data_IF_410862420161
#
_entry.id   IF_410862420161
#
_cell.length_a   1.000
_cell.length_b   1.000
_cell.length_c   1.000
_cell.angle_alpha   90.00
_cell.angle_beta   90.00
_cell.angle_gamma   90.00
#
_symmetry.space_group_name_H-M   'P 1'
#
loop_
_entity.id
_entity.type
_entity.pdbx_description
1 polymer ?
#
# COMPACT_ATOMS: atom_id res chain seq x y z
N UNK A 1 88.95 47.97 13.82
CA UNK A 1 89.45 47.34 12.53
C UNK A 1 88.73 47.90 11.09
N UNK A 2 89.11 48.76 10.60
CA UNK A 2 90.10 48.64 9.48
C UNK A 2 89.39 47.20 8.52
N UNK A 3 89.24 46.76 7.68
CA UNK A 3 89.52 47.90 6.18
C UNK A 3 87.90 47.56 5.36
N UNK A 4 87.34 48.89 4.49
CA UNK A 4 87.62 49.17 3.33
C UNK A 4 88.30 48.16 2.31
N UNK A 5 87.91 48.35 0.87
CA UNK A 5 86.81 49.03 0.30
C UNK A 5 86.69 48.70 -1.25
N UNK A 6 85.89 49.39 -1.98
CA UNK A 6 85.90 49.77 -3.35
C UNK A 6 85.40 48.53 -4.43
N UNK A 7 85.09 49.03 -5.87
CA UNK A 7 84.95 49.96 -6.33
C UNK A 7 84.15 49.95 -7.59
N UNK A 8 83.31 51.22 -8.05
CA UNK A 8 82.80 51.86 -9.01
C UNK A 8 82.85 51.60 -10.24
N UNK A 9 81.82 51.25 -11.37
CA UNK A 9 81.08 52.39 -12.07
C UNK A 9 79.91 51.15 -13.12
N UNK A 10 79.31 51.63 -13.61
CA UNK A 10 78.89 53.05 -14.10
C UNK A 10 77.28 52.76 -14.85
N UNK A 11 76.61 54.27 -14.72
CA UNK A 11 75.60 54.16 -15.74
C UNK A 11 74.45 53.38 -16.13
N UNK A 12 73.35 54.16 -16.03
CA UNK A 12 71.64 53.77 -16.47
C UNK A 12 71.23 54.26 -17.74
N UNK A 13 70.47 53.22 -18.37
CA UNK A 13 69.43 53.47 -18.93
C UNK A 13 68.44 52.66 -19.71
N UNK A 14 67.14 52.96 -19.37
CA UNK A 14 66.06 52.08 -20.42
C UNK A 14 65.81 50.77 -20.82
N UNK A 15 65.01 50.54 -20.13
CA UNK A 15 63.62 49.75 -20.80
C UNK A 15 63.64 48.30 -21.73
N UNK A 16 63.61 47.39 -21.53
CA UNK A 16 62.75 46.46 -22.02
C UNK A 16 61.64 45.53 -20.97
N UNK A 17 60.30 45.40 -21.12
CA UNK A 17 59.64 43.70 -20.65
C UNK A 17 60.82 43.03 -19.92
N UNK A 18 60.25 41.97 -18.78
CA UNK A 18 60.11 41.37 -18.11
C UNK A 18 59.23 40.39 -18.27
N UNK A 19 59.34 39.13 -18.96
CA UNK A 19 57.90 38.02 -18.55
C UNK A 19 58.27 37.45 -17.33
N UNK A 20 57.08 38.27 -16.49
CA UNK A 20 56.52 37.42 -16.04
C UNK A 20 55.05 36.35 -16.54
N UNK A 21 55.85 34.76 -16.27
CA UNK A 21 55.08 33.56 -16.25
C UNK A 21 53.74 33.53 -14.88
N UNK A 22 52.53 34.30 -15.31
CA UNK A 22 51.49 34.10 -14.43
C UNK A 22 50.85 32.78 -13.95
N UNK A 23 52.46 31.53 -13.59
CA UNK A 23 50.88 30.39 -13.09
C UNK A 23 49.72 30.78 -12.19
N UNK A 24 48.62 30.18 -12.81
CA UNK A 24 47.10 30.45 -12.19
C UNK A 24 47.00 29.19 -12.08
N UNK A 25 47.48 29.05 -10.56
CA UNK A 25 46.82 28.18 -9.86
C UNK A 25 45.22 27.94 -10.01
N UNK A 26 44.58 27.14 -10.79
CA UNK A 26 43.04 26.85 -10.84
C UNK A 26 42.88 26.00 -9.18
N UNK A 27 42.97 26.31 -8.54
CA UNK A 27 41.85 25.35 -7.43
C UNK A 27 40.56 24.99 -7.92
N UNK A 28 40.21 24.19 -8.46
CA UNK A 28 39.14 23.51 -8.84
C UNK A 28 38.57 22.77 -6.82
N UNK A 29 37.89 23.71 -6.28
CA UNK A 29 37.00 23.84 -5.19
C UNK A 29 35.69 22.83 -5.66
N UNK A 30 36.06 21.37 -6.03
CA UNK A 30 34.81 20.58 -5.63
C UNK A 30 33.73 20.78 -4.34
N UNK A 31 33.14 21.70 -4.61
CA UNK A 31 32.03 21.42 -3.52
C UNK A 31 30.84 20.72 -4.01
N UNK A 32 30.43 19.57 -2.92
CA UNK A 32 28.86 18.89 -3.28
C UNK A 32 28.16 20.06 -3.02
N UNK A 33 27.70 20.80 -4.18
CA UNK A 33 25.95 20.92 -4.17
C UNK A 33 25.24 20.17 -4.09
N UNK A 34 23.81 20.83 -3.78
CA UNK A 34 22.87 19.66 -3.29
C UNK A 34 22.94 19.35 -4.72
N UNK A 35 22.48 17.71 -5.06
CA UNK A 35 21.74 17.34 -6.25
C UNK A 35 20.67 17.51 -6.24
N UNK A 36 19.85 19.05 -6.53
CA UNK A 36 18.57 19.16 -7.50
C UNK A 36 18.83 18.26 -9.02
N UNK A 37 18.01 17.22 -8.45
CA UNK A 37 17.68 16.36 -9.80
C UNK A 37 17.08 16.76 -10.70
N UNK A 38 17.67 17.27 -12.03
CA UNK A 38 17.39 17.42 -13.22
C UNK A 38 16.19 16.59 -13.95
N UNK A 39 14.82 17.25 -13.46
CA UNK A 39 13.49 16.54 -13.80
C UNK A 39 13.82 16.55 -14.94
N UNK A 40 13.60 15.17 -15.62
CA UNK A 40 13.73 15.08 -17.07
C UNK A 40 12.72 15.47 -18.28
N UNK A 41 12.48 15.73 -19.15
CA UNK A 41 11.06 16.09 -20.29
C UNK A 41 10.44 15.10 -20.28
N UNK A 42 10.93 13.56 -19.73
CA UNK A 42 10.64 12.12 -19.65
C UNK A 42 10.05 11.84 -18.44
N UNK A 43 9.96 12.61 -17.27
CA UNK A 43 9.50 12.44 -15.97
C UNK A 43 8.46 12.33 -15.97
N UNK A 44 7.80 11.05 -15.08
CA UNK A 44 6.33 10.89 -14.93
C UNK A 44 6.15 10.63 -13.94
N UNK A 45 5.24 10.35 -12.83
CA UNK A 45 4.93 10.10 -11.95
C UNK A 45 3.96 9.14 -11.54
N UNK A 46 3.13 8.26 -11.95
CA UNK A 46 2.94 7.00 -11.80
C UNK A 46 3.21 6.06 -13.16
N UNK A 47 3.69 5.10 -12.00
CA UNK A 47 4.22 3.88 -12.72
C UNK A 47 2.98 2.85 -13.31
N UNK A 48 2.47 2.12 -14.06
CA UNK A 48 2.27 1.20 -14.26
C UNK A 48 2.60 -0.34 -14.51
N UNK A 49 2.32 -1.32 -14.16
CA UNK A 49 2.87 -2.52 -14.51
C UNK A 49 1.78 -3.76 -14.59
N UNK A 50 1.68 -4.47 -15.84
CA UNK A 50 0.74 -5.74 -15.49
C UNK A 50 1.75 -6.72 -16.89
N UNK A 51 0.79 -7.77 -17.20
CA UNK A 51 0.57 -8.52 -18.62
C UNK A 51 1.00 -7.43 -19.66
N UNK A 52 1.38 -7.82 -20.70
CA UNK A 52 1.34 -6.98 -22.08
C UNK A 52 -0.03 -7.26 -22.74
N UNK A 53 -0.72 -8.48 -22.74
CA UNK A 53 -2.50 -8.28 -22.86
C UNK A 53 -3.01 -7.02 -22.45
N UNK A 54 -2.70 -6.32 -21.42
CA UNK A 54 -3.42 -5.31 -20.92
C UNK A 54 -3.37 -3.65 -21.38
N UNK A 55 -1.87 -3.48 -22.37
CA UNK A 55 -1.75 -2.55 -22.62
C UNK A 55 -2.79 -1.62 -23.58
N UNK A 56 -3.90 -1.88 -24.48
CA UNK A 56 -4.73 -1.44 -24.82
C UNK A 56 -5.54 -1.15 -23.87
N UNK A 57 -6.11 -1.49 -22.83
CA UNK A 57 -7.16 -1.42 -21.77
C UNK A 57 -6.48 0.17 -21.33
N UNK A 58 -5.27 -0.36 -20.20
CA UNK A 58 -4.38 0.68 -19.90
C UNK A 58 -4.31 1.87 -20.26
N UNK A 59 -4.11 1.97 -22.00
CA UNK A 59 -3.67 3.13 -22.19
C UNK A 59 -5.03 4.27 -22.57
N UNK A 60 -6.23 3.68 -22.00
CA UNK A 60 -7.20 4.92 -22.11
C UNK A 60 -7.02 5.24 -20.83
N UNK A 61 -6.57 4.71 -19.51
CA UNK A 61 -6.46 4.74 -17.99
C UNK A 61 -5.23 6.18 -17.91
N UNK A 62 -4.40 5.59 -18.95
CA UNK A 62 -3.23 6.29 -19.21
C UNK A 62 -3.65 7.95 -19.76
N UNK A 63 -4.32 8.04 -20.99
CA UNK A 63 -5.06 9.34 -21.45
C UNK A 63 -5.64 9.94 -20.25
N UNK A 64 -6.42 9.64 -19.64
CA UNK A 64 -7.66 10.16 -18.36
C UNK A 64 -6.70 10.43 -17.69
N UNK A 65 -5.40 9.84 -16.89
CA UNK A 65 -4.47 10.62 -15.95
C UNK A 65 -3.60 11.64 -16.04
N UNK A 66 -3.38 11.31 -17.27
CA UNK A 66 -2.61 12.80 -18.41
C UNK A 66 -3.56 13.93 -18.20
N UNK A 67 -4.93 13.30 -18.20
CA UNK A 67 -5.66 14.69 -18.68
C UNK A 67 -6.18 15.05 -17.35
N UNK A 68 -6.09 14.96 -16.37
CA UNK A 68 -6.15 15.24 -15.36
C UNK A 68 -4.93 15.44 -14.39
N UNK A 69 -3.50 15.43 -15.39
CA UNK A 69 -2.48 16.34 -14.74
C UNK A 69 -1.47 15.13 -14.26
N UNK A 70 -1.71 13.91 -14.13
CA UNK A 70 -0.61 12.60 -14.04
C UNK A 70 -0.07 12.29 -14.48
N UNK A 71 1.25 12.27 -14.85
CA UNK A 71 1.59 11.78 -15.97
C UNK A 71 2.23 10.60 -15.63
N UNK A 72 1.36 9.40 -16.32
CA UNK A 72 1.92 8.20 -16.66
C UNK A 72 2.71 7.29 -17.67
N UNK A 73 2.84 5.99 -16.84
CA UNK A 73 3.41 5.31 -17.76
C UNK A 73 3.37 3.66 -17.21
N UNK A 74 3.09 3.00 -18.57
CA UNK A 74 2.73 1.52 -18.64
C UNK A 74 3.75 1.14 -18.94
N UNK A 75 4.98 -0.30 -18.41
CA UNK A 75 5.53 -1.40 -18.96
C UNK A 75 4.90 -2.76 -18.51
N UNK A 76 5.31 -3.14 -19.60
CA UNK A 76 4.79 -5.07 -19.22
C UNK A 76 5.70 -5.98 -18.22
N UNK A 77 5.24 -6.73 -17.98
CA UNK A 77 5.71 -7.66 -16.81
C UNK A 77 6.97 -9.04 -17.77
N UNK A 78 6.59 -9.09 -18.99
CA UNK A 78 6.94 -9.51 -19.95
C UNK A 78 8.15 -8.93 -20.60
N UNK A 79 8.05 -7.20 -20.83
CA UNK A 79 9.23 -6.58 -20.75
C UNK A 79 10.05 -6.41 -20.12
N UNK A 80 9.95 -6.22 -18.77
CA UNK A 80 10.38 -6.00 -17.78
C UNK A 80 11.35 -7.56 -16.91
N UNK A 81 10.85 -9.02 -17.24
CA UNK A 81 11.38 -10.03 -17.17
C UNK A 81 12.61 -10.18 -18.41
N UNK A 82 12.18 -9.54 -19.12
CA UNK A 82 13.26 -10.11 -20.63
C UNK A 82 14.08 -8.82 -20.24
N UNK A 83 14.08 -7.85 -19.76
CA UNK A 83 15.20 -6.44 -19.45
C UNK A 83 16.57 -6.57 -18.65
N UNK A 84 15.69 -7.52 -17.52
CA UNK A 84 16.65 -7.79 -16.27
C UNK A 84 17.38 -9.24 -15.74
N UNK A 85 18.34 -9.45 -15.46
CA UNK A 85 18.88 -10.73 -15.35
C UNK A 85 18.22 -11.45 -13.62
N UNK A 86 18.45 -12.69 -13.78
CA UNK A 86 18.20 -13.25 -12.30
C UNK A 86 16.87 -14.21 -12.78
N UNK A 87 16.15 -14.52 -12.07
CA UNK A 87 15.21 -15.60 -12.53
C UNK A 87 13.65 -15.88 -11.25
N UNK A 88 14.14 -14.44 -10.74
CA UNK A 88 13.04 -14.20 -9.47
C UNK A 88 12.39 -12.98 -10.19
N UNK A 89 11.38 -12.70 -10.69
CA UNK A 89 10.03 -11.75 -11.74
C UNK A 89 10.17 -10.39 -10.35
N UNK A 90 9.73 -11.10 -9.04
CA UNK A 90 9.27 -9.91 -7.92
C UNK A 90 10.91 -8.80 -7.85
N UNK A 91 11.86 -9.33 -7.53
CA UNK A 91 13.26 -8.84 -7.38
C UNK A 91 13.47 -8.26 -8.87
N UNK A 92 13.27 -8.29 -9.88
CA UNK A 92 13.40 -7.81 -11.15
C UNK A 92 12.24 -6.42 -10.92
N UNK A 93 10.89 -6.70 -10.88
CA UNK A 93 10.11 -5.79 -10.84
C UNK A 93 10.35 -4.61 -9.83
N UNK A 94 11.08 -5.31 -8.45
CA UNK A 94 11.40 -4.12 -7.56
C UNK A 94 12.50 -3.44 -7.93
N UNK A 95 13.57 -3.83 -9.05
CA UNK A 95 14.71 -3.27 -8.95
C UNK A 95 14.56 -2.71 -10.72
N UNK A 96 13.45 -2.62 -11.36
CA UNK A 96 12.86 -2.25 -12.30
C UNK A 96 12.00 -0.97 -11.72
N UNK A 97 11.34 -0.78 -10.60
CA UNK A 97 10.63 0.23 -10.04
C UNK A 97 11.85 1.40 -9.38
N UNK A 98 12.76 0.54 -8.76
CA UNK A 98 14.12 1.48 -7.66
C UNK A 98 14.69 2.38 -8.86
N UNK A 99 14.99 1.62 -10.24
CA UNK A 99 15.45 2.52 -11.45
C UNK A 99 14.99 3.89 -11.77
N UNK A 100 13.21 3.53 -12.11
CA UNK A 100 12.07 4.63 -12.23
C UNK A 100 11.96 5.50 -11.73
N UNK A 101 12.19 5.36 -9.91
CA UNK A 101 12.07 6.15 -8.84
C UNK A 101 13.46 6.82 -8.86
N UNK A 102 14.42 6.70 -9.07
CA UNK A 102 16.01 7.51 -9.05
C UNK A 102 15.69 8.22 -10.64
N UNK A 103 14.92 8.12 -11.92
CA UNK A 103 15.31 8.56 -13.24
C UNK A 103 14.08 9.28 -13.10
N UNK A 104 12.37 9.44 -12.95
CA UNK A 104 11.72 9.55 -12.94
C UNK A 104 10.82 10.36 -11.61
N UNK A 105 11.20 9.84 -10.83
CA UNK A 105 10.72 10.35 -9.51
C UNK A 105 9.29 10.28 -8.98
N UNK A 106 9.03 8.47 -9.51
CA UNK A 106 7.47 8.39 -9.54
C UNK A 106 6.53 8.46 -8.01
N UNK A 107 5.69 8.20 -7.62
CA UNK A 107 4.90 8.79 -6.38
C UNK A 107 3.97 7.68 -6.37
N UNK A 108 3.33 7.15 -7.73
CA UNK A 108 2.47 5.91 -7.44
C UNK A 108 2.91 4.74 -8.72
N UNK A 109 2.65 3.56 -7.95
CA UNK A 109 3.08 2.41 -8.37
C UNK A 109 1.41 1.86 -8.91
N UNK A 110 1.28 1.47 -9.93
CA UNK A 110 0.03 0.22 -9.88
C UNK A 110 -0.32 -1.00 -10.61
N UNK A 111 -0.10 -1.70 -10.05
CA UNK A 111 0.12 -3.61 -10.30
C UNK A 111 -1.36 -3.62 -10.92
N UNK A 112 -1.15 -4.58 -11.71
CA UNK A 112 -2.23 -4.63 -12.88
C UNK A 112 -1.94 -6.38 -13.04
N UNK A 113 -3.07 -7.17 -12.57
CA UNK A 113 -2.69 -8.65 -12.66
C UNK A 113 -3.58 -9.28 -11.26
N UNK A 114 -3.28 -10.77 -11.51
CA UNK A 114 -3.87 -11.90 -10.27
C UNK A 114 -1.80 -11.76 -9.66
N UNK A 115 -2.32 -12.25 -8.46
CA UNK A 115 -1.12 -12.52 -8.06
C UNK A 115 0.09 -13.56 -8.42
N UNK A 116 -0.39 -14.50 -9.45
CA UNK A 116 0.27 -15.12 -10.22
C UNK A 116 1.03 -14.56 -11.61
N UNK A 117 0.07 -13.17 -11.97
CA UNK A 117 0.92 -12.46 -12.93
C UNK A 117 1.76 -11.54 -12.47
N UNK A 118 1.43 -10.35 -11.33
CA UNK A 118 2.04 -9.96 -10.46
C UNK A 118 3.02 -10.54 -9.48
N UNK A 119 3.52 -11.11 -8.86
CA UNK A 119 3.32 -11.77 -7.58
C UNK A 119 3.89 -10.89 -6.67
N UNK A 120 3.35 -10.71 -5.61
CA UNK A 120 3.77 -9.93 -3.80
C UNK A 120 5.18 -10.56 -3.62
N UNK A 121 6.06 -9.47 -2.68
CA UNK A 121 6.74 -10.25 -1.83
C UNK A 121 6.35 -11.16 -0.89
N UNK A 122 7.36 -12.01 -0.60
CA UNK A 122 6.88 -13.02 0.61
C UNK A 122 8.39 -12.02 1.61
N UNK A 123 7.80 -11.65 2.70
CA UNK A 123 8.67 -10.76 3.80
C UNK A 123 8.52 -11.82 4.75
N UNK A 124 9.75 -12.02 5.23
CA UNK A 124 9.67 -12.92 7.04
C UNK A 124 9.37 -11.79 7.91
N UNK A 125 8.51 -12.16 8.69
CA UNK A 125 7.81 -11.41 9.56
C UNK A 125 7.14 -12.51 10.71
N UNK A 126 8.27 -12.79 11.56
CA UNK A 126 7.51 -13.93 12.56
C UNK A 126 6.15 -13.61 13.31
N UNK A 127 5.44 -14.59 13.43
CA UNK A 127 4.21 -14.29 14.48
C UNK A 127 3.91 -15.20 14.81
N UNK A 128 3.53 -15.34 16.62
CA UNK A 128 2.85 -16.52 17.06
C UNK A 128 1.11 -16.26 16.52
N UNK A 129 1.16 -16.25 15.43
CA UNK A 129 -0.45 -16.47 15.02
C UNK A 129 -0.69 -17.93 14.61
N UNK A 130 -1.44 -18.44 15.34
CA UNK A 130 -1.88 -19.81 14.83
C UNK A 130 -0.70 -21.07 15.25
N UNK A 131 0.44 -20.88 15.65
CA UNK A 131 1.19 -21.99 16.22
C UNK A 131 1.97 -22.47 14.62
N UNK A 132 1.30 -21.98 13.41
CA UNK A 132 1.90 -22.12 12.44
C UNK A 132 3.19 -21.99 11.68
N UNK A 133 3.86 -22.59 11.48
CA UNK A 133 5.46 -22.28 10.78
C UNK A 133 5.15 -20.99 9.00
N UNK A 134 3.94 -21.22 8.53
CA UNK A 134 3.80 -21.05 7.55
C UNK A 134 3.52 -19.38 7.24
N UNK A 135 3.01 -19.39 8.34
CA UNK A 135 2.28 -17.88 9.14
C UNK A 135 4.08 -16.88 9.08
N UNK A 136 5.26 -17.16 9.25
CA UNK A 136 5.95 -16.32 9.44
C UNK A 136 6.44 -15.59 8.13
N UNK A 137 6.19 -15.79 6.68
CA UNK A 137 6.05 -14.89 5.97
C UNK A 137 5.15 -14.85 5.56
N UNK A 138 4.80 -13.23 5.23
CA UNK A 138 3.59 -12.34 4.96
C UNK A 138 4.14 -11.57 3.24
N UNK A 139 2.47 -11.91 2.80
CA UNK A 139 2.75 -11.74 0.99
C UNK A 139 2.51 -9.87 1.50
N UNK A 140 3.42 -8.91 0.62
CA UNK A 140 3.29 -7.86 0.74
C UNK A 140 3.74 -7.16 -0.65
N UNK A 141 2.65 -5.99 -1.36
CA UNK A 141 3.24 -5.38 -2.84
C UNK A 141 4.35 -3.97 -2.06
N UNK A 142 4.50 -3.88 -0.58
CA UNK A 142 5.07 -2.65 -0.05
C UNK A 142 6.48 -2.69 -0.13
N UNK A 143 6.71 -4.11 -0.77
CA UNK A 143 8.65 -4.39 -1.14
C UNK A 143 8.35 -3.22 -2.01
N UNK A 144 7.44 -3.30 -2.88
CA UNK A 144 7.48 -2.29 -3.92
C UNK A 144 7.93 -0.77 -4.23
N UNK A 145 7.31 -0.37 -2.67
CA UNK A 145 6.90 1.12 -2.37
C UNK A 145 8.42 1.18 -1.67
N UNK A 146 9.35 0.26 -1.57
CA UNK A 146 10.65 1.09 -0.72
C UNK A 146 12.15 0.57 -1.91
N UNK A 147 12.50 1.83 -3.07
CA UNK A 147 13.08 1.77 -3.89
C UNK A 147 14.63 0.91 -2.91
N UNK A 148 15.03 1.00 -1.79
CA UNK A 148 16.12 0.79 -1.14
C UNK A 148 15.66 -0.25 0.10
N UNK A 149 15.25 -1.16 -0.27
CA UNK A 149 14.59 -2.14 0.79
C UNK A 149 15.84 -2.76 1.17
N UNK A 150 15.89 -2.95 2.46
CA UNK A 150 16.90 -4.16 3.41
C UNK A 150 15.68 -5.07 4.12
N UNK A 151 16.38 -6.26 4.05
CA UNK A 151 15.54 -7.53 4.59
C UNK A 151 16.27 -7.79 6.74
N UNK A 152 17.52 -6.43 6.25
CA UNK A 152 17.84 -6.20 8.13
C UNK A 152 17.16 -5.45 8.69
N UNK A 153 16.48 -4.01 7.91
CA UNK A 153 15.74 -3.14 8.72
C UNK A 153 14.25 -3.89 8.89
N UNK A 154 13.58 -4.57 8.52
CA UNK A 154 12.78 -5.34 8.83
C UNK A 154 12.25 -5.19 10.23
N UNK A 155 11.33 -4.54 11.13
CA UNK A 155 10.77 -4.64 12.05
C UNK A 155 11.33 -3.40 13.17
N UNK A 156 12.62 -2.66 12.50
CA UNK A 156 13.16 -1.81 13.44
C UNK A 156 12.25 -0.46 12.92
N UNK A 157 12.41 0.38 13.86
CA UNK A 157 12.45 1.67 13.81
C UNK A 157 12.82 3.15 12.92
N UNK A 158 11.39 3.32 11.79
CA UNK A 158 11.73 3.85 10.64
C UNK A 158 12.89 3.31 9.41
N UNK A 159 13.15 1.73 9.71
CA UNK A 159 13.47 0.67 8.72
C UNK A 159 12.11 0.57 7.68
N UNK A 160 12.88 0.70 6.00
CA UNK A 160 11.75 -0.01 4.91
C UNK A 160 10.52 1.05 5.31
N UNK A 161 10.73 2.52 5.18
CA UNK A 161 9.82 3.45 4.85
C UNK A 161 9.46 3.50 3.67
N UNK A 162 8.17 3.12 3.08
CA UNK A 162 7.86 3.14 1.59
C UNK A 162 7.69 4.82 0.86
N UNK A 163 8.52 4.98 -0.13
CA UNK A 163 8.46 6.13 -0.88
C UNK A 163 7.53 6.55 -2.15
N UNK A 164 6.93 5.27 -2.31
CA UNK A 164 6.42 5.39 -3.34
C UNK A 164 4.75 4.49 -3.11
N UNK A 165 3.79 5.10 -3.25
CA UNK A 165 2.65 4.35 -2.81
C UNK A 165 2.00 3.55 -3.94
N UNK A 166 1.75 2.45 -3.44
CA UNK A 166 1.45 1.44 -4.19
C UNK A 166 0.15 0.85 -3.84
N UNK A 167 -0.61 0.85 -5.14
CA UNK A 167 -1.76 0.38 -5.30
C UNK A 167 -2.13 -0.64 -6.47
N UNK A 168 -3.15 -2.11 -6.49
CA UNK A 168 -3.18 -3.08 -6.87
C UNK A 168 -4.19 -3.33 -7.91
N UNK A 169 -4.95 -3.62 -8.87
CA UNK A 169 -5.83 -4.23 -9.74
C UNK A 169 -5.54 -5.53 -9.84
N UNK A 170 -6.44 -6.28 -9.46
CA UNK A 170 -6.24 -8.20 -8.86
C UNK A 170 -7.09 -8.92 -10.39
N UNK A 171 -6.97 -8.29 -11.11
CA UNK A 171 -7.53 -8.89 -12.40
C UNK A 171 -7.28 -9.68 -13.06
N UNK A 172 -7.91 -10.65 -14.07
CA UNK A 172 -7.89 -11.70 -14.65
C UNK A 172 -7.98 -11.48 -16.14
N UNK A 173 -8.30 -11.04 -16.60
CA UNK A 173 -8.97 -10.81 -18.36
C UNK A 173 -9.21 -9.07 -18.53
N UNK A 174 -9.10 -9.31 -19.55
CA UNK A 174 -9.22 -7.87 -20.55
C UNK A 174 -10.82 -7.50 -20.25
N UNK A 175 -11.83 -7.83 -19.75
CA UNK A 175 -13.26 -7.51 -19.98
C UNK A 175 -13.03 -7.56 -18.19
N UNK A 176 -12.41 -7.68 -17.24
CA UNK A 176 -12.74 -7.61 -16.09
C UNK A 176 -11.79 -5.94 -15.37
N UNK A 177 -10.44 -5.81 -16.32
CA UNK A 177 -9.80 -4.49 -16.24
C UNK A 177 -10.94 -3.59 -17.34
N UNK A 178 -11.35 -3.88 -18.09
CA UNK A 178 -12.16 -2.69 -18.72
C UNK A 178 -13.28 -2.41 -17.91
N UNK A 179 -13.89 -2.96 -16.79
CA UNK A 179 -14.71 -2.91 -16.09
C UNK A 179 -14.42 -1.85 -15.61
N UNK A 180 -13.08 -2.28 -14.61
CA UNK A 180 -12.56 -1.69 -13.21
C UNK A 180 -12.23 -0.21 -14.14
N UNK A 181 -11.62 -0.24 -15.18
CA UNK A 181 -10.78 1.16 -15.59
C UNK A 181 -12.66 2.06 -15.44
N UNK A 182 -13.45 1.47 -16.54
CA UNK A 182 -14.56 2.56 -16.39
C UNK A 182 -14.85 2.89 -15.33
N UNK A 183 -15.16 2.04 -14.43
CA UNK A 183 -15.49 1.97 -13.39
C UNK A 183 -14.89 3.90 -12.70
N UNK A 184 -13.45 3.53 -12.28
CA UNK A 184 -12.63 4.25 -11.48
C UNK A 184 -12.85 5.55 -12.45
N UNK A 185 -12.95 5.47 -13.94
CA UNK A 185 -12.64 6.83 -14.71
C UNK A 185 -14.18 7.81 -14.11
N UNK A 186 -15.39 6.71 -14.35
CA UNK A 186 -16.47 6.92 -14.00
C UNK A 186 -16.58 7.82 -12.65
N UNK A 187 -16.13 7.24 -12.00
CA UNK A 187 -16.18 7.98 -10.45
C UNK A 187 -15.89 8.94 -10.15
N UNK A 188 -14.42 9.41 -10.20
CA UNK A 188 -13.51 10.43 -10.20
C UNK A 188 -13.63 11.45 -11.07
N UNK A 189 -14.39 10.96 -11.78
CA UNK A 189 -15.21 12.45 -13.20
C UNK A 189 -16.50 13.50 -12.16
N UNK A 190 -16.91 12.74 -11.27
CA UNK A 190 -18.15 13.38 -10.55
C UNK A 190 -18.09 13.20 -9.14
N UNK A 191 -16.84 13.01 -8.58
CA UNK A 191 -17.34 12.17 -7.14
C UNK A 191 -16.92 14.05 -6.31
N UNK A 192 -18.18 13.75 -5.63
CA UNK A 192 -18.59 14.97 -4.97
C UNK A 192 -18.93 14.28 -3.48
N UNK A 193 -19.15 13.29 -3.38
CA UNK A 193 -19.71 12.29 -2.18
C UNK A 193 -18.25 12.48 -0.92
N UNK A 194 -18.52 13.30 0.29
CA UNK A 194 -16.90 13.28 0.95
C UNK A 194 -17.63 12.48 2.54
N UNK A 195 -18.83 12.58 2.65
CA UNK A 195 -19.40 11.54 4.22
C UNK A 195 -18.74 10.42 4.57
N UNK A 196 -17.79 9.92 5.47
CA UNK A 196 -17.63 8.50 5.78
C UNK A 196 -18.54 8.02 6.67
N UNK A 197 -18.83 6.59 6.38
CA UNK A 197 -20.00 5.63 7.08
C UNK A 197 -18.79 4.45 7.61
N UNK A 198 -19.13 4.42 9.59
CA UNK A 198 -18.40 2.95 10.12
C UNK A 198 -19.17 2.34 10.24
N UNK A 199 -18.90 0.88 10.03
CA UNK A 199 -19.82 0.07 10.57
C UNK A 199 -18.73 -0.66 11.61
N UNK A 200 -19.16 -0.49 13.24
CA UNK A 200 -18.78 -1.03 14.48
C UNK A 200 -19.16 -2.23 14.62
N UNK A 201 -17.99 -3.42 13.99
CA UNK A 201 -18.58 -5.26 14.75
C UNK A 201 -17.96 -5.43 15.68
N UNK A 202 -17.76 -4.41 16.57
CA UNK A 202 -17.15 -4.79 17.48
C UNK A 202 -17.58 -3.81 19.12
N UNK A 203 -18.52 -3.32 18.86
CA UNK A 203 -19.27 -2.67 19.91
C UNK A 203 -18.60 -2.06 20.76
N UNK A 204 -18.61 -0.65 20.09
CA UNK A 204 -18.38 0.70 20.20
C UNK A 204 -16.55 0.99 20.54
N UNK A 205 -16.10 0.25 19.81
CA UNK A 205 -14.33 0.29 19.91
C UNK A 205 -13.98 1.40 19.37
N UNK A 206 -15.08 1.91 18.19
CA UNK A 206 -14.17 3.61 17.93
C UNK A 206 -14.74 4.58 18.39
N UNK A 207 -15.91 4.75 19.44
CA UNK A 207 -16.29 6.11 20.10
C UNK A 207 -15.54 6.98 20.33
N UNK A 208 -13.84 6.83 20.58
CA UNK A 208 -12.70 7.97 20.53
C UNK A 208 -12.30 8.41 19.50
N UNK A 209 -12.45 7.43 18.14
CA UNK A 209 -12.03 7.75 16.93
C UNK A 209 -13.11 8.82 16.28
N UNK A 210 -14.43 8.94 16.75
CA UNK A 210 -15.52 9.51 16.02
C UNK A 210 -15.41 10.81 16.57
N UNK A 211 -14.57 11.34 17.55
CA UNK A 211 -14.58 12.99 17.56
C UNK A 211 -13.65 13.57 17.15
N UNK A 212 -12.79 13.28 15.72
CA UNK A 212 -11.87 13.81 15.33
C UNK A 212 -12.43 14.23 13.72
N UNK A 213 -13.53 13.58 13.35
CA UNK A 213 -13.90 13.62 12.09
C UNK A 213 -15.52 13.97 11.92
N UNK A 214 -15.82 14.65 10.82
CA UNK A 214 -17.20 14.77 10.54
C UNK A 214 -17.80 13.25 9.53
N UNK A 215 -17.74 12.34 10.63
CA UNK A 215 -17.83 10.93 10.18
C UNK A 215 -19.29 10.77 10.61
N UNK A 216 -20.63 10.25 9.67
CA UNK A 216 -21.79 9.64 9.88
C UNK A 216 -21.51 8.06 10.24
N UNK A 217 -21.59 7.71 12.09
CA UNK A 217 -21.71 6.46 13.15
C UNK A 217 -22.98 5.96 12.69
N UNK A 218 -23.08 4.98 11.74
CA UNK A 218 -24.08 4.03 11.82
C UNK A 218 -23.63 2.75 12.63
N UNK A 219 -23.96 2.49 13.59
CA UNK A 219 -24.11 1.52 14.50
C UNK A 219 -25.50 0.96 13.86
N UNK A 220 -25.54 -0.28 13.38
CA UNK A 220 -26.30 -1.51 13.22
C UNK A 220 -26.18 -2.83 13.96
N UNK A 221 -27.09 -3.62 14.72
CA UNK A 221 -26.83 -4.40 15.07
C UNK A 221 -27.80 -5.61 13.92
N UNK A 222 -27.52 -5.08 12.69
CA UNK A 222 -27.76 -5.82 11.23
C UNK A 222 -26.87 -6.27 10.44
N UNK A 223 -27.95 -6.92 9.59
CA UNK A 223 -26.81 -7.61 8.32
C UNK A 223 -26.39 -6.43 7.55
N UNK A 224 -25.46 -5.92 6.50
CA UNK A 224 -24.73 -5.03 5.56
C UNK A 224 -25.02 -5.95 4.34
N UNK A 225 -26.22 -6.34 4.43
CA UNK A 225 -26.30 -6.64 3.14
C UNK A 225 -26.50 -6.02 1.82
N UNK A 226 -25.97 -6.52 0.72
CA UNK A 226 -26.20 -5.17 -0.69
C UNK A 226 -27.25 -3.96 -0.49
N UNK A 227 -28.38 -4.84 -0.39
CA UNK A 227 -29.67 -4.14 -0.07
C UNK A 227 -29.53 -2.81 0.88
N UNK A 228 -28.85 -3.02 2.13
CA UNK A 228 -28.92 -2.31 3.20
C UNK A 228 -27.90 -1.17 2.67
N UNK A 229 -26.75 -1.65 1.64
CA UNK A 229 -25.47 -0.84 2.12
C UNK A 229 -25.81 -0.02 0.82
N UNK A 230 -26.22 -0.48 -0.34
CA UNK A 230 -26.79 0.25 -1.32
C UNK A 230 -28.27 1.29 -1.24
N UNK A 231 -29.01 1.23 -0.23
CA UNK A 231 -29.82 2.24 0.53
C UNK A 231 -28.89 3.30 1.38
N UNK A 232 -28.32 2.96 2.28
CA UNK A 232 -27.51 4.00 2.85
C UNK A 232 -26.46 4.67 1.85
N UNK A 233 -26.13 4.26 1.46
CA UNK A 233 -25.32 5.12 -0.10
C UNK A 233 -25.66 5.72 -0.62
N UNK A 234 -26.82 5.51 -1.08
CA UNK A 234 -28.14 6.83 -2.07
C UNK A 234 -28.56 7.34 -1.61
N UNK A 235 -29.22 7.39 0.17
CA UNK A 235 -30.16 8.42 0.76
C UNK A 235 -29.15 9.35 1.42
N UNK A 236 -28.12 8.52 2.47
CA UNK A 236 -27.19 9.58 3.23
C UNK A 236 -25.85 10.37 2.58
N UNK A 237 -26.27 10.11 1.24
CA UNK A 237 -25.04 11.02 -0.16
C UNK A 237 -23.78 10.36 0.82
N UNK A 238 -23.32 8.96 1.19
CA UNK A 238 -22.22 8.52 1.53
C UNK A 238 -20.89 8.18 0.41
N UNK A 239 -19.67 8.55 0.57
CA UNK A 239 -18.99 8.53 -0.40
C UNK A 239 -17.84 7.45 0.32
N UNK A 240 -17.43 7.42 1.70
CA UNK A 240 -16.63 6.32 2.14
C UNK A 240 -17.20 5.51 2.94
N UNK A 241 -16.31 4.29 2.72
CA UNK A 241 -16.76 3.12 4.14
C UNK A 241 -15.75 2.72 4.79
N UNK A 242 -16.12 2.72 5.99
CA UNK A 242 -14.93 1.72 6.85
C UNK A 242 -15.57 0.66 7.33
N UNK A 243 -15.01 -0.43 7.64
CA UNK A 243 -15.83 -1.62 8.43
C UNK A 243 -14.57 -1.87 9.19
N UNK A 244 -15.40 -2.12 10.41
CA UNK A 244 -14.15 -2.90 11.43
C UNK A 244 -14.69 -3.85 12.04
N UNK A 245 -14.18 -4.92 11.71
CA UNK A 245 -14.80 -6.12 12.50
C UNK A 245 -14.10 -7.64 11.93
N UNK A 246 -14.47 -8.71 12.26
CA UNK A 246 -13.80 -10.10 12.06
C UNK A 246 -13.80 -10.18 10.65
N UNK A 247 -12.68 -10.82 10.21
CA UNK A 247 -12.61 -10.41 8.94
C UNK A 247 -12.44 -12.43 8.55
N UNK A 248 -12.03 -12.55 6.90
CA UNK A 248 -11.82 -14.21 6.40
C UNK A 248 -11.82 -13.61 4.90
N UNK A 249 -10.86 -14.36 4.08
CA UNK A 249 -10.91 -14.35 2.63
C UNK A 249 -11.88 -14.07 1.78
N UNK A 250 -13.12 -14.52 1.91
CA UNK A 250 -14.59 -14.23 1.55
C UNK A 250 -15.50 -13.25 2.04
N UNK A 251 -15.20 -13.19 3.58
CA UNK A 251 -16.23 -12.33 4.10
C UNK A 251 -15.91 -11.68 5.38
N UNK A 252 -16.75 -10.26 5.57
CA UNK A 252 -16.52 -9.83 7.29
C UNK A 252 -17.41 -10.59 7.79
N UNK A 253 -17.32 -10.66 9.39
CA UNK A 253 -18.08 -11.13 10.27
C UNK A 253 -18.43 -10.35 11.37
N UNK A 254 -19.76 -10.32 12.09
CA UNK A 254 -19.76 -9.88 13.54
C UNK A 254 -20.29 -10.84 14.36
N UNK A 255 -20.97 -10.42 15.14
CA UNK A 255 -21.54 -11.43 16.21
C UNK A 255 -22.97 -10.99 16.32
N UNK A 256 -23.66 -11.54 16.97
CA UNK A 256 -25.27 -11.12 17.26
C UNK A 256 -25.32 -10.72 19.03
N UNK A 257 -25.77 -10.21 19.67
CA UNK A 257 -26.10 -10.32 21.32
C UNK A 257 -25.69 -11.48 21.98
N UNK A 258 -26.03 -12.77 20.82
CA UNK A 258 -26.17 -14.13 21.89
C UNK A 258 -24.52 -14.36 22.01
N UNK A 259 -23.93 -13.91 21.29
CA UNK A 259 -22.34 -14.49 21.07
C UNK A 259 -21.98 -15.56 19.60
N UNK A 260 -23.28 -15.55 18.95
CA UNK A 260 -23.59 -16.36 17.51
C UNK A 260 -22.51 -15.56 16.76
N UNK A 261 -21.96 -16.14 15.68
CA UNK A 261 -21.38 -15.97 14.51
C UNK A 261 -22.01 -15.77 12.89
N UNK A 262 -22.20 -14.51 12.44
CA UNK A 262 -22.92 -14.21 11.26
C UNK A 262 -22.36 -13.13 10.80
N UNK A 263 -22.52 -13.57 9.29
CA UNK A 263 -22.01 -12.93 8.30
C UNK A 263 -22.37 -11.67 8.64
N UNK A 264 -21.66 -10.58 8.22
CA UNK A 264 -21.53 -9.18 8.21
C UNK A 264 -21.80 -8.70 6.23
N UNK A 265 -21.02 -8.92 5.86
CA UNK A 265 -20.86 -9.17 4.18
C UNK A 265 -20.24 -10.27 3.97
N UNK A 266 -20.59 -10.79 2.80
CA UNK A 266 -19.69 -11.40 1.87
C UNK A 266 -19.39 -11.21 0.32
N UNK A 267 -18.37 -12.19 -0.18
CA UNK A 267 -17.94 -11.33 -1.57
C UNK A 267 -19.37 -11.74 -2.66
N UNK A 268 -20.01 -12.56 -2.74
CA UNK A 268 -21.64 -12.57 -3.15
C UNK A 268 -22.66 -11.39 -2.99
N UNK A 269 -22.44 -10.67 -1.63
CA UNK A 269 -23.09 -9.03 -1.27
C UNK A 269 -22.13 -7.94 -2.13
N UNK A 270 -20.91 -8.01 -1.75
CA UNK A 270 -19.94 -7.28 -2.90
C UNK A 270 -20.80 -7.18 -4.42
N UNK A 271 -20.52 -8.34 -5.00
CA UNK A 271 -21.12 -8.82 -6.59
C UNK A 271 -22.45 -8.15 -6.80
N UNK A 272 -23.30 -8.19 -5.42
CA UNK A 272 -24.80 -7.74 -6.20
C UNK A 272 -24.84 -6.53 -5.59
N UNK A 273 -23.99 -5.10 -4.86
CA UNK A 273 -24.06 -3.92 -5.12
C UNK A 273 -24.11 -3.36 -6.00
N UNK A 274 -25.41 -2.12 -6.30
CA UNK A 274 -25.57 -1.30 -7.72
C UNK A 274 -24.86 0.35 -7.41
N UNK A 275 -24.73 0.78 -6.10
CA UNK A 275 -24.30 1.85 -5.99
C UNK A 275 -22.67 1.88 -6.40
N UNK A 276 -22.08 3.09 -6.64
CA UNK A 276 -20.71 3.30 -6.55
C UNK A 276 -20.01 3.78 -5.27
N UNK A 277 -18.90 4.00 -5.22
CA UNK A 277 -18.65 4.69 -3.54
C UNK A 277 -17.03 5.08 -3.84
N UNK A 278 -15.88 5.89 -3.06
CA UNK A 278 -14.69 6.07 -3.31
C UNK A 278 -14.09 5.01 -2.64
N UNK A 279 -13.81 5.28 -1.62
CA UNK A 279 -13.32 4.23 -0.38
C UNK A 279 -13.57 3.13 0.20
N UNK A 280 -13.59 1.95 0.50
CA UNK A 280 -14.17 0.86 1.47
C UNK A 280 -12.82 0.66 2.16
N UNK A 281 -12.56 0.91 4.16
CA UNK A 281 -11.46 0.93 4.35
C UNK A 281 -11.64 -0.26 5.16
N UNK A 282 -11.07 -1.80 4.80
CA UNK A 282 -11.62 -2.94 5.71
C UNK A 282 -10.43 -2.96 6.59
N UNK A 283 -10.91 -2.79 8.54
CA UNK A 283 -10.11 -3.49 9.47
C UNK A 283 -10.82 -4.33 9.92
N UNK A 284 -10.05 -5.93 9.33
CA UNK A 284 -10.48 -7.09 9.12
C UNK A 284 -9.57 -8.06 8.38
N UNK A 285 -9.35 -9.23 9.37
CA UNK A 285 -8.36 -10.03 8.70
C UNK A 285 -8.40 -10.50 7.60
N UNK A 286 -7.58 -11.26 6.82
CA UNK A 286 -7.65 -12.07 5.63
C UNK A 286 -8.76 -11.10 4.72
N UNK A 287 -9.24 -10.34 4.70
CA UNK A 287 -10.52 -9.85 3.91
C UNK A 287 -9.63 -9.37 2.33
N UNK A 288 -8.30 -9.06 2.58
CA UNK A 288 -7.55 -8.46 1.53
C UNK A 288 -6.20 -9.63 0.53
N UNK A 289 -6.48 -10.90 1.60
CA UNK A 289 -5.82 -12.00 0.74
C UNK A 289 -5.58 -12.06 -0.93
N UNK A 290 -4.19 -11.63 -1.38
CA UNK A 290 -4.05 -12.12 -2.64
C UNK A 290 -3.61 -13.06 -3.13
N UNK A 291 -3.64 -14.48 -2.28
CA UNK A 291 -2.93 -15.40 -2.46
C UNK A 291 -3.55 -16.67 -2.13
N UNK A 292 -4.11 -16.55 -1.39
CA UNK A 292 -5.56 -17.67 -0.88
C UNK A 292 -7.19 -17.29 -1.27
N UNK A 293 -7.17 -18.71 -1.66
CA UNK A 293 -8.50 -19.09 -2.67
C UNK A 293 -8.67 -18.20 -3.95
N UNK A 294 -9.68 -18.51 -4.26
CA UNK A 294 -9.82 -17.90 -6.01
C UNK A 294 -10.94 -16.75 -5.75
N UNK A 295 -10.88 -16.14 -4.70
CA UNK A 295 -11.94 -15.13 -4.85
C UNK A 295 -11.48 -14.42 -2.95
N UNK A 296 -11.20 -12.81 -3.04
CA UNK A 296 -11.46 -12.88 -1.44
C UNK A 296 -12.04 -11.39 -1.90
N UNK A 297 -12.63 -11.20 -0.53
CA UNK A 297 -13.88 -10.05 -0.76
C UNK A 297 -13.14 -8.39 -1.11
N UNK A 298 -12.27 -7.70 -1.21
CA UNK A 298 -11.61 -6.68 -1.65
C UNK A 298 -11.35 -7.00 -3.11
N UNK A 299 -11.27 -8.24 -3.39
CA UNK A 299 -11.27 -8.21 -5.09
C UNK A 299 -12.27 -8.22 -5.16
N UNK A 300 -13.50 -8.99 -5.32
CA UNK A 300 -14.74 -8.82 -5.64
C UNK A 300 -15.41 -7.49 -5.18
N UNK A 301 -15.23 -6.70 -4.30
CA UNK A 301 -15.26 -5.55 -4.09
C UNK A 301 -14.87 -4.81 -5.22
N UNK A 302 -13.40 -4.73 -5.51
CA UNK A 302 -12.87 -3.67 -6.24
C UNK A 302 -13.04 -3.95 -8.24
N UNK A 303 -13.66 -5.59 -8.17
CA UNK A 303 -13.65 -5.78 -9.87
C UNK A 303 -15.35 -5.79 -9.94
N UNK A 304 -15.90 -5.89 -9.14
CA UNK A 304 -17.55 -5.56 -9.44
C UNK A 304 -17.64 -4.23 -10.53
N UNK A 305 -19.10 -4.13 -10.80
CA UNK A 305 -19.47 -3.55 -11.68
C UNK A 305 -19.52 -1.75 -11.02
N UNK A 306 -20.16 -2.23 -9.73
CA UNK A 306 -20.17 -1.11 -8.94
C UNK A 306 -19.48 -1.13 -7.57
N UNK A 307 -19.82 -0.65 -6.43
CA UNK A 307 -19.17 -0.62 -5.27
C UNK A 307 -18.08 0.40 -5.37
N UNK A 308 -17.01 0.18 -3.99
CA UNK A 308 -15.72 1.08 -4.53
C UNK A 308 -14.73 1.27 -5.35
N UNK A 309 -14.32 2.01 -5.72
CA UNK A 309 -13.26 2.25 -6.76
C UNK A 309 -11.60 2.48 -5.71
N UNK A 310 -11.77 1.91 -4.53
CA UNK A 310 -10.30 1.63 -3.88
C UNK A 310 -10.56 1.12 -2.58
N UNK A 311 -10.19 -0.19 -2.08
CA UNK A 311 -10.37 -1.19 -1.19
C UNK A 311 -9.17 -1.14 -0.47
N UNK A 312 -9.18 -0.68 1.11
CA UNK A 312 -7.46 -0.91 1.74
C UNK A 312 -8.26 -1.84 2.64
N UNK A 313 -7.43 -2.77 2.69
CA UNK A 313 -7.51 -4.52 3.18
C UNK A 313 -6.15 -5.06 3.58
N UNK A 314 -6.28 -6.17 4.60
CA UNK A 314 -5.49 -6.73 5.22
C UNK A 314 -5.02 -8.30 4.16
N UNK A 315 -4.08 -8.57 3.66
CA UNK A 315 -3.75 -9.84 3.02
C UNK A 315 -3.55 -11.02 4.72
N UNK A 316 -3.52 -10.67 5.87
CA UNK A 316 -3.38 -12.02 6.68
C UNK A 316 -4.22 -10.79 8.16
N UNK A 317 -3.61 -11.62 9.36
CA UNK A 317 -4.12 -11.56 10.43
C UNK A 317 -4.28 -9.79 10.63
N UNK A 318 -5.25 -8.74 11.29
CA UNK A 318 -4.74 -7.79 11.62
C UNK A 318 -4.96 -7.41 13.27
N UNK A 319 -4.67 -6.60 13.59
CA UNK A 319 -4.77 -6.17 15.08
C UNK A 319 -4.98 -4.66 15.12
N UNK A 320 -6.26 -4.18 15.23
CA UNK A 320 -6.34 -3.28 15.71
C UNK A 320 -5.93 -1.76 14.86
N UNK A 321 -5.99 -1.62 14.13
CA UNK A 321 -5.64 -0.54 12.99
C UNK A 321 -6.32 0.84 13.18
N UNK A 322 -6.05 1.50 14.47
CA UNK A 322 -6.08 2.46 14.65
C UNK A 322 -5.49 3.43 14.85
N UNK A 323 -3.95 3.36 14.25
CA UNK A 323 -3.12 4.63 14.10
C UNK A 323 -2.72 4.53 12.55
N UNK A 324 -2.48 3.96 11.68
CA UNK A 324 -2.31 3.76 10.41
C UNK A 324 -3.77 4.48 9.61
N UNK A 325 -5.08 3.95 10.41
CA UNK A 325 -6.43 4.63 9.93
C UNK A 325 -6.90 5.90 9.98
N UNK A 326 -6.18 6.28 11.22
CA UNK A 326 -6.51 7.56 11.50
C UNK A 326 -5.70 8.68 11.01
N UNK A 327 -4.42 8.60 10.81
CA UNK A 327 -3.63 9.31 10.29
C UNK A 327 -3.91 9.27 8.62
N UNK A 328 -3.98 8.57 8.09
CA UNK A 328 -4.78 8.19 6.61
C UNK A 328 -6.10 8.97 6.61
N UNK A 329 -6.92 8.96 6.96
CA UNK A 329 -8.34 9.41 7.09
C UNK A 329 -8.46 10.95 7.01
N UNK A 330 -7.52 11.41 8.48
CA UNK A 330 -7.14 13.03 8.54
C UNK A 330 -6.33 13.41 7.14
N UNK A 331 -5.00 12.88 6.41
CA UNK A 331 -4.80 13.21 5.87
C UNK A 331 -5.59 13.36 4.19
N UNK A 332 -6.31 12.27 4.50
CA UNK A 332 -6.77 12.18 3.10
C UNK A 332 -8.56 13.26 2.88
N UNK A 333 -9.02 13.41 4.01
CA UNK A 333 -9.46 14.49 4.23
C UNK A 333 -9.48 15.84 3.85
N UNK A 334 -7.99 16.30 4.18
CA UNK A 334 -7.48 17.46 3.67
C UNK A 334 -6.77 17.50 2.48
N UNK A 335 -6.18 16.43 2.14
CA UNK A 335 -5.58 16.88 0.42
C UNK A 335 -6.58 16.13 -0.26
N UNK A 336 -7.46 15.21 -0.20
CA UNK A 336 -8.18 13.99 -1.22
C UNK A 336 -7.65 13.31 -1.67
N UNK A 337 -5.98 13.13 -1.50
CA UNK A 337 -5.11 11.59 -2.12
C UNK A 337 -5.02 10.95 -1.52
N UNK A 338 -5.58 9.53 -2.29
CA UNK A 338 -5.21 8.25 -1.36
C UNK A 338 -3.76 7.76 -1.03
N UNK A 339 -3.03 7.80 -2.16
CA UNK A 339 -1.41 7.56 -2.13
C UNK A 339 -0.73 7.98 -1.06
N UNK A 340 -0.79 9.65 -1.19
CA UNK A 340 0.20 10.54 -0.47
C UNK A 340 -0.04 10.44 1.18
N UNK A 341 -1.22 10.25 1.19
CA UNK A 341 -2.01 10.08 2.82
C UNK A 341 -1.71 8.97 3.26
N UNK A 342 -1.71 7.95 2.52
CA UNK A 342 -1.53 6.34 2.79
C UNK A 342 0.26 6.41 3.25
N UNK A 343 1.25 7.21 2.66
CA UNK A 343 2.45 7.07 2.80
C UNK A 343 2.63 8.05 3.93
N UNK A 344 2.32 9.38 3.95
CA UNK A 344 2.01 9.96 5.50
C UNK A 344 1.80 9.25 6.82
N UNK A 345 0.61 8.70 6.45
CA UNK A 345 0.38 7.52 7.66
C UNK A 345 1.17 6.12 8.00
N UNK A 346 1.73 5.53 7.06
CA UNK A 346 2.61 4.68 7.19
C UNK A 346 3.88 4.96 7.50
N UNK A 347 4.59 6.54 7.25
CA UNK A 347 5.48 7.21 7.60
C UNK A 347 5.60 7.67 9.25
N UNK A 348 4.32 8.08 9.97
CA UNK A 348 3.99 8.14 11.13
C UNK A 348 3.81 7.17 11.90
N UNK A 349 3.37 6.44 11.72
CA UNK A 349 3.49 4.81 12.24
C UNK A 349 5.12 4.32 12.02
N UNK A 350 5.66 4.02 11.47
CA UNK A 350 7.46 3.46 11.14
C UNK A 350 7.83 4.56 12.02
N UNK A 351 8.00 5.71 12.00
CA UNK A 351 8.99 6.65 12.85
C UNK A 351 8.30 6.86 14.43
N UNK A 352 6.85 6.10 14.58
CA UNK A 352 6.70 6.22 16.26
C UNK A 352 7.88 5.24 17.14
N UNK A 353 8.40 5.93 18.21
CA UNK A 353 9.21 5.19 19.01
C UNK A 353 8.36 4.30 20.30
N UNK A 354 6.85 4.94 20.24
CA UNK A 354 5.90 3.97 21.23
C UNK A 354 5.82 2.62 20.78
N UNK A 355 5.98 2.94 19.40
CA UNK A 355 5.34 1.61 18.39
C UNK A 355 6.31 0.81 18.26
N UNK A 356 7.89 1.22 17.79
CA UNK A 356 8.82 0.64 17.13
C UNK A 356 10.53 1.21 17.87
N UNK A 357 11.40 0.30 18.02
CA UNK A 357 12.77 0.64 18.68
C UNK A 357 14.20 0.20 17.65
N UNK A 358 14.31 0.84 17.37
CA UNK A 358 16.04 1.29 16.52
C UNK A 358 16.88 -0.14 16.93
N UNK A 359 16.23 -0.33 17.77
CA UNK A 359 17.47 -1.32 18.74
C UNK A 359 16.45 -2.97 18.76
N UNK A 360 15.74 -2.86 18.80
CA UNK A 360 14.83 -4.37 19.09
C UNK A 360 13.73 -4.47 17.99
N UNK A 361 13.43 -5.61 17.68
CA UNK A 361 12.41 -5.39 15.73
C UNK A 361 11.13 -6.14 16.51
N UNK A 362 10.11 -5.17 16.29
CA UNK A 362 8.90 -5.66 16.81
C UNK A 362 8.32 -6.03 15.51
N UNK A 363 7.70 -6.99 15.09
CA UNK A 363 7.44 -7.83 14.19
C UNK A 363 5.69 -8.00 13.93
N UNK A 364 5.15 -7.85 15.19
CA UNK A 364 3.74 -8.25 15.62
C UNK A 364 3.33 -6.82 14.97
N UNK A 365 4.20 -5.53 15.05
CA UNK A 365 3.56 -4.11 14.79
C UNK A 365 3.75 -3.68 13.42
N UNK A 366 5.18 -4.42 12.75
CA UNK A 366 5.41 -4.89 11.38
C UNK A 366 4.27 -4.70 10.48
N UNK A 367 3.74 -6.38 11.03
CA UNK A 367 2.59 -7.13 10.41
C UNK A 367 1.73 -5.81 10.13
N UNK A 368 0.98 -5.17 10.76
CA UNK A 368 0.09 -4.56 10.69
C UNK A 368 -0.18 -3.01 9.34
N UNK A 369 1.17 -3.08 8.74
CA UNK A 369 1.45 -2.20 7.75
C UNK A 369 1.69 -3.21 6.82
N UNK A 370 2.83 -4.07 6.99
CA UNK A 370 3.25 -4.91 5.67
C UNK A 370 2.14 -5.75 5.20
N UNK A 371 1.45 -5.95 5.73
CA UNK A 371 0.19 -6.68 5.11
C UNK A 371 -1.21 -6.05 4.68
N UNK A 372 -1.22 -4.50 4.75
CA UNK A 372 -1.77 -3.95 4.10
C UNK A 372 -1.94 -3.88 2.47
N UNK A 373 -2.95 -4.18 1.99
CA UNK A 373 -3.08 -3.98 0.24
C UNK A 373 -3.96 -2.82 -0.04
N UNK A 374 -3.60 -2.39 -1.05
CA UNK A 374 -4.67 -1.00 -1.27
C UNK A 374 -5.13 -1.89 -2.91
N UNK A 375 -6.12 -2.07 -2.90
CA UNK A 375 -6.74 -2.40 -4.27
C UNK A 375 -7.40 -1.03 -4.93
N UNK A 376 -7.47 -1.02 -6.42
CA UNK A 376 -7.92 0.05 -7.30
C UNK A 376 -6.66 0.58 -7.56
N UNK A 377 -6.66 2.10 -7.89
CA UNK A 377 -6.07 3.40 -8.04
C UNK A 377 -5.35 3.95 -7.22
N UNK A 378 -4.59 4.08 -6.71
CA UNK A 378 -3.58 5.03 -5.89
C UNK A 378 -3.56 6.09 -6.03
N UNK A 379 -3.51 6.28 -7.25
CA UNK A 379 -3.69 7.78 -7.58
C UNK A 379 -4.84 8.53 -7.83
N UNK A 380 -5.90 7.46 -7.26
CA UNK A 380 -6.95 8.65 -7.20
C UNK A 380 -7.29 9.78 -6.30
N UNK A 381 -7.75 10.46 -6.37
CA UNK A 381 -7.88 12.25 -5.85
C UNK A 381 -9.35 12.67 -5.92
N UNK A 382 -9.65 13.37 -4.70
CA UNK A 382 -10.84 14.37 -4.67
C UNK A 382 -10.02 15.90 -5.52
N UNK A 383 -10.75 16.20 -6.58
CA UNK A 383 -10.95 18.05 -7.12
C UNK A 383 -11.08 18.93 -6.38
N UNK A 384 -10.36 20.07 -6.61
CA UNK A 384 -9.84 21.18 -5.93
C UNK A 384 -11.51 21.92 -5.85
N UNK A 385 -12.24 22.02 -6.59
CA UNK A 385 -13.50 22.45 -7.12
C UNK A 385 -14.27 22.02 -6.11
N UNK A 386 -14.35 20.90 -5.50
CA UNK A 386 -15.57 20.76 -4.42
C UNK A 386 -15.45 21.20 -2.88
N UNK A 387 -14.45 22.32 -2.85
CA UNK A 387 -13.75 23.14 -1.71
C UNK A 387 -15.27 23.56 -0.89
N UNK A 388 -16.71 24.12 -1.64
CA UNK A 388 -17.55 24.56 -1.01
C UNK A 388 -18.35 24.27 -0.50
N UNK A 389 -18.13 22.96 0.17
CA UNK A 389 -19.05 22.35 0.97
C UNK A 389 -18.79 22.36 2.54
N UNK A 390 -17.77 22.55 2.78
CA UNK A 390 -16.68 21.87 4.30
C UNK A 390 -17.27 22.24 5.81
N UNK A 391 -18.47 23.13 5.75
CA UNK A 391 -19.02 23.64 6.58
C UNK A 391 -20.14 23.85 7.29
N UNK A 392 -20.76 23.11 6.79
CA UNK A 392 -22.69 23.02 7.51
C UNK A 392 -23.39 21.56 7.20
N UNK A 393 -23.22 20.68 8.11
CA UNK A 393 -23.26 19.11 8.68
C UNK A 393 -24.00 19.15 10.35
N UNK A 394 -24.46 19.26 10.86
CA UNK A 394 -24.70 19.06 11.72
C UNK A 394 -25.25 17.74 12.71
N UNK A 395 -24.83 17.09 13.78
CA UNK A 395 -24.41 15.49 13.73
C UNK A 395 -26.04 15.35 14.10
N UNK A 396 -25.92 14.09 13.57
CA UNK A 396 -27.75 13.08 14.20
C UNK A 396 -26.40 11.83 15.26
N UNK A 397 -26.82 11.96 16.27
CA UNK A 397 -26.62 11.38 17.18
C UNK A 397 -27.96 10.20 17.87
N UNK A 398 -27.65 8.93 17.52
CA UNK A 398 -28.24 7.61 18.16
C UNK A 398 -27.62 7.38 18.92
N UNK A 399 -28.18 6.99 20.32
CA UNK A 399 -28.03 6.95 21.66
C UNK A 399 -27.92 5.67 21.84
N UNK A 400 -26.41 4.96 22.22
CA UNK A 400 -26.58 3.36 22.27
C UNK A 400 -27.06 3.07 24.01
N UNK A 401 -28.17 1.62 23.83
CA UNK A 401 -28.21 1.46 25.07
C UNK A 401 -27.43 0.75 26.18
N UNK A 402 -27.52 1.62 27.11
CA UNK A 402 -26.44 1.54 28.34
C UNK A 402 -26.25 -0.02 29.27
N UNK A 403 -26.59 -1.05 28.45
CA UNK A 403 -26.43 -2.60 28.62
C UNK A 403 -25.69 -3.38 28.08
N UNK A 404 -24.02 -3.45 28.36
CA UNK A 404 -23.29 -4.79 28.34
C UNK A 404 -21.80 -4.63 28.35
N UNK A 405 -21.73 -4.37 29.48
CA UNK A 405 -19.93 -4.87 29.67
C UNK A 405 -20.52 -6.26 30.20
N UNK A 406 -19.85 -7.29 28.94
CA UNK A 406 -19.71 -8.48 29.20
C UNK A 406 -17.86 -8.89 28.54
N UNK A 407 -17.34 -9.77 29.29
CA UNK A 407 -15.91 -10.05 29.36
C UNK A 407 -15.98 -11.14 27.88
N UNK A 408 -16.00 -10.34 26.80
CA UNK A 408 -15.68 -11.22 25.26
C UNK A 408 -14.68 -12.00 25.33
N UNK A 409 -15.04 -13.69 24.85
CA UNK A 409 -13.36 -14.19 24.21
C UNK A 409 -13.47 -13.77 22.77
N UNK A 410 -12.13 -13.87 22.57
CA UNK A 410 -11.28 -13.70 21.53
C UNK A 410 -11.77 -14.97 20.37
N UNK A 411 -12.80 -15.44 20.37
CA UNK A 411 -12.97 -16.47 19.22
C UNK A 411 -12.79 -16.22 17.70
N UNK A 412 -12.04 -16.93 16.91
CA UNK A 412 -11.65 -17.24 15.51
C UNK A 412 -13.36 -17.14 14.55
N UNK A 413 -13.26 -16.35 13.50
CA UNK A 413 -14.27 -16.34 13.08
C UNK A 413 -14.71 -17.83 11.93
N UNK A 414 -15.43 -17.93 11.60
CA UNK A 414 -16.14 -19.41 11.24
C UNK A 414 -15.04 -19.96 9.79
N UNK A 415 -14.72 -19.18 8.69
CA UNK A 415 -14.12 -19.87 7.35
C UNK A 415 -12.39 -19.90 7.80
N UNK A 416 -12.17 -18.62 9.05
CA UNK A 416 -10.41 -18.99 9.07
C UNK A 416 -10.28 -20.35 9.82
N UNK A 417 -11.30 -20.66 10.68
CA UNK A 417 -11.35 -22.49 10.74
C UNK A 417 -10.68 -23.72 9.80
N UNK A 418 -11.55 -23.10 8.40
CA UNK A 418 -11.27 -24.68 7.42
C UNK A 418 -9.99 -23.75 6.72
N UNK A 419 -9.36 -22.77 6.55
CA UNK A 419 -7.98 -22.11 6.18
C UNK A 419 -6.79 -22.92 6.85
N UNK A 420 -7.22 -22.82 8.57
CA UNK A 420 -6.55 -23.73 8.97
C UNK A 420 -6.13 -25.50 9.10
N UNK A 421 -7.56 -25.74 8.93
CA UNK A 421 -7.67 -27.56 7.87
C UNK A 421 -7.15 -27.42 6.79
N UNK A 422 -7.09 -26.18 6.02
CA UNK A 422 -6.06 -26.83 4.63
C UNK A 422 -4.71 -26.97 4.95
N UNK A 423 -4.18 -25.92 5.61
CA UNK A 423 -3.03 -25.81 5.91
C UNK A 423 -2.40 -26.70 6.39
N UNK A 424 -3.10 -27.35 7.24
CA UNK A 424 -2.82 -28.65 8.47
C UNK A 424 -2.50 -29.92 6.98
N UNK A 425 -3.18 -29.51 5.93
CA UNK A 425 -3.72 -30.12 5.03
C UNK A 425 -1.94 -30.46 4.21
N UNK A 426 -1.75 -29.11 3.91
CA UNK A 426 -0.81 -28.30 2.95
C UNK A 426 0.35 -29.25 3.57
N UNK A 427 0.90 -28.75 4.58
CA UNK A 427 2.18 -29.10 5.26
C UNK A 427 2.41 -30.07 5.55
N UNK A 428 1.33 -31.07 5.99
CA UNK A 428 1.50 -32.71 6.25
C UNK A 428 1.87 -33.28 4.92
N UNK A 429 1.37 -32.62 3.66
CA UNK A 429 1.47 -33.13 2.08
C UNK A 429 3.35 -32.66 1.85
N UNK A 430 3.11 -31.47 2.20
CA UNK A 430 4.76 -30.90 2.18
C UNK A 430 6.02 -31.37 2.50
N UNK A 431 5.94 -32.22 4.24
CA UNK A 431 6.64 -32.57 5.20
C UNK A 431 6.62 -34.05 4.42
N UNK A 432 5.35 -34.67 4.05
CA UNK A 432 5.75 -36.25 3.51
C UNK A 432 6.81 -35.88 1.86
N UNK A 433 6.54 -35.22 1.04
CA UNK A 433 7.22 -35.01 -0.09
C UNK A 433 8.73 -34.81 0.42
N UNK A 434 8.93 -33.86 1.25
CA UNK A 434 10.61 -33.83 1.77
C UNK A 434 10.71 -34.85 2.60
N UNK A 435 10.06 -35.75 3.11
CA UNK A 435 10.37 -37.26 3.89
C UNK A 435 10.61 -37.89 2.60
N UNK A 436 10.33 -38.16 1.60
CA UNK A 436 9.99 -38.84 -0.20
C UNK A 436 11.00 -38.35 -0.67
N UNK A 437 11.73 -37.06 -0.62
CA UNK A 437 12.91 -36.60 -1.52
C UNK A 437 14.18 -36.85 -1.19
N UNK A 438 14.47 -36.84 0.78
CA UNK A 438 15.36 -37.11 1.88
C UNK A 438 15.46 -38.55 1.58
N UNK A 439 14.45 -39.05 1.45
CA UNK A 439 14.31 -40.87 1.65
C UNK A 439 15.03 -41.46 -0.18
N UNK A 440 14.57 -40.89 -0.93
CA UNK A 440 15.02 -41.22 -2.68
C UNK A 440 16.90 -40.85 -2.83
N UNK A 441 16.95 -39.51 -1.26
CA UNK A 441 18.57 -39.04 -1.54
C UNK A 441 19.47 -40.00 -1.05
N UNK A 442 18.88 -40.46 0.19
CA UNK A 442 19.52 -41.60 1.18
C UNK A 442 19.66 -42.93 0.00
N UNK A 443 18.64 -43.59 -0.36
CA UNK A 443 19.07 -44.27 -1.65
C UNK A 443 19.86 -44.09 -2.62
N UNK A 444 19.88 -42.96 -3.41
CA UNK A 444 20.35 -42.46 -4.40
C UNK A 444 22.32 -42.54 -3.82
N UNK A 445 22.03 -42.50 -2.29
CA UNK A 445 23.86 -42.44 -1.68
C UNK A 445 24.30 -43.75 -1.17
N UNK A 446 23.15 -44.44 -1.07
CA UNK A 446 23.80 -45.96 -0.61
C UNK A 446 23.11 -46.72 -1.71
N UNK A 447 23.27 -46.47 -2.75
CA UNK A 447 23.55 -47.24 -4.15
C UNK A 447 24.64 -47.19 -5.21
N UNK A 448 26.07 -46.21 -4.65
CA UNK A 448 27.09 -45.61 -4.93
C UNK A 448 27.72 -46.39 -4.43
#
# INVERSE_FOLDING_TARGET
>A
MKCKAGYMRRNNYILASCNVILCSLVVFTVLPGPAYGVISKDSYEMLIIGPELYVDEVQRFIDFKMSWGIAARYFSTEFIDGSLQGSNIASKIHEFVAREYERSGIKYLLLIGTYGQVPARYVYSPSSEFDAADFNYKPTDWYYGVPDWDGSEIGLLGGNIPKIAVGRLPVNSEEELNQVISKMIAVEKDFSRRRLLIFDGLNGALNSFLGSFSAHSYMSDGNLTAATLNHVLSVENIGHVMSYTHGSPDALWTRTSEGEWKPLMTYEDARALNETYGIHYLIACFAGALDLGNESLARALITSPAGPVVVIASSRVEVFDTQISSKFWESFFKTGDVGLSFIEALQSYLCDQEVFSSSERRFQKYNLYLTKVIYGDISWRISEDAEHDLYDLSLHYAQPDSRLEASFSIGEAPSLSRINGEIVIFSSIFLFLLSLLYYFLILLILHK
#
